data_IF_769366072525
#
_entry.id   IF_769366072525
#
_cell.length_a   1.000
_cell.length_b   1.000
_cell.length_c   1.000
_cell.angle_alpha   90.00
_cell.angle_beta   90.00
_cell.angle_gamma   90.00
#
_symmetry.space_group_name_H-M   'P 1'
#
loop_
_entity.id
_entity.type
_entity.pdbx_description
1 polymer ?
#
# COMPACT_ATOMS: atom_id res chain seq x y z
N UNK A 1 43.74 65.54 -36.84
CA UNK A 1 43.76 65.02 -37.94
C UNK A 1 43.84 63.78 -38.17
N UNK A 2 42.19 62.58 -38.38
CA UNK A 2 42.33 61.86 -39.33
C UNK A 2 43.32 60.40 -39.33
N UNK A 3 42.88 59.29 -38.17
CA UNK A 3 42.91 58.21 -39.27
C UNK A 3 43.35 56.54 -37.81
N UNK A 4 42.31 56.24 -37.14
CA UNK A 4 41.47 54.97 -37.93
C UNK A 4 42.70 53.75 -37.85
N UNK A 5 42.38 52.70 -36.96
CA UNK A 5 42.39 50.82 -37.54
C UNK A 5 42.50 50.62 -36.10
N UNK A 6 41.67 49.49 -35.76
CA UNK A 6 41.12 48.55 -35.16
C UNK A 6 42.77 47.36 -35.53
N UNK A 7 43.11 46.91 -34.19
CA UNK A 7 43.23 45.35 -34.42
C UNK A 7 42.73 44.24 -32.85
N UNK A 8 41.61 43.53 -33.15
CA UNK A 8 40.76 42.83 -32.03
C UNK A 8 41.99 41.62 -31.76
N UNK A 9 42.05 41.50 -30.88
CA UNK A 9 42.63 39.80 -30.03
C UNK A 9 41.70 39.55 -28.84
N UNK A 10 40.44 38.75 -28.88
CA UNK A 10 39.75 38.24 -28.08
C UNK A 10 40.14 37.10 -28.07
N UNK A 11 40.55 36.92 -27.01
CA UNK A 11 41.21 35.56 -26.83
C UNK A 11 39.86 35.06 -26.01
N UNK A 12 38.97 34.24 -26.60
CA UNK A 12 38.09 33.41 -26.19
C UNK A 12 38.65 32.37 -25.69
N UNK A 13 38.62 32.34 -24.06
CA UNK A 13 39.04 31.07 -23.53
C UNK A 13 37.82 29.99 -23.85
N UNK A 14 37.67 29.05 -24.27
CA UNK A 14 37.03 27.73 -24.18
C UNK A 14 36.77 27.56 -22.68
N UNK A 15 35.75 27.47 -22.48
CA UNK A 15 35.23 26.42 -20.99
C UNK A 15 34.74 25.36 -21.51
N UNK A 16 35.91 24.57 -21.92
CA UNK A 16 35.05 22.85 -22.13
C UNK A 16 34.62 22.95 -20.43
N UNK A 17 33.10 22.60 -20.47
CA UNK A 17 32.64 22.30 -19.15
C UNK A 17 31.73 20.65 -20.44
N UNK A 18 33.18 19.93 -19.62
CA UNK A 18 32.64 18.40 -19.61
C UNK A 18 31.15 17.83 -19.30
N UNK A 19 29.94 17.98 -19.67
CA UNK A 19 28.92 17.24 -19.43
C UNK A 19 28.94 15.87 -19.19
N UNK A 20 28.82 15.98 -17.67
CA UNK A 20 28.71 14.26 -17.58
C UNK A 20 27.17 13.85 -18.03
N UNK A 21 27.51 13.41 -18.90
CA UNK A 21 25.90 12.73 -19.19
C UNK A 21 26.07 11.68 -18.50
N UNK A 22 25.74 11.78 -16.89
CA UNK A 22 24.78 10.61 -16.17
C UNK A 22 23.99 10.13 -17.05
N UNK A 23 23.72 9.56 -17.79
CA UNK A 23 22.48 8.72 -18.26
C UNK A 23 22.09 7.76 -17.45
N UNK A 24 21.57 7.95 -16.25
CA UNK A 24 21.08 7.26 -15.45
C UNK A 24 19.69 7.04 -16.18
N UNK A 25 19.21 6.26 -16.87
CA UNK A 25 18.43 6.43 -17.63
C UNK A 25 16.41 6.23 -16.44
N UNK A 26 16.16 7.97 -16.68
CA UNK A 26 14.90 7.85 -15.99
C UNK A 26 13.97 6.95 -16.14
N UNK A 27 13.51 5.96 -15.27
CA UNK A 27 12.74 5.02 -15.56
C UNK A 27 10.99 5.42 -16.42
N UNK A 28 10.79 5.63 -17.59
CA UNK A 28 9.46 6.04 -17.87
C UNK A 28 8.57 6.14 -17.28
N UNK A 29 8.32 6.24 -16.01
CA UNK A 29 6.75 6.36 -15.28
C UNK A 29 6.21 7.73 -15.81
N UNK A 30 6.31 7.40 -16.99
CA UNK A 30 5.89 9.11 -17.37
C UNK A 30 4.13 8.45 -17.30
N UNK A 31 3.14 9.78 -17.47
CA UNK A 31 1.81 9.58 -17.69
C UNK A 31 1.57 8.26 -18.95
N UNK A 32 2.42 7.19 -19.23
CA UNK A 32 1.68 6.04 -19.73
C UNK A 32 0.42 5.67 -19.34
N UNK A 33 -0.53 5.74 -19.76
CA UNK A 33 -2.20 5.43 -19.81
C UNK A 33 -2.00 4.15 -19.38
N UNK A 34 -1.39 2.95 -20.18
CA UNK A 34 -1.76 1.83 -20.30
C UNK A 34 -0.41 1.19 -18.99
N UNK A 35 -0.39 0.11 -18.26
CA UNK A 35 0.71 -0.78 -17.44
C UNK A 35 1.69 -1.59 -17.98
N UNK A 36 1.14 -2.57 -19.05
CA UNK A 36 1.75 -3.15 -19.76
C UNK A 36 2.96 -2.51 -20.54
N UNK A 37 2.88 -1.02 -21.34
CA UNK A 37 3.78 -0.54 -21.97
C UNK A 37 4.32 0.17 -20.72
N UNK A 38 4.17 0.57 -19.46
CA UNK A 38 4.89 0.55 -18.72
C UNK A 38 6.29 -0.62 -18.20
N UNK A 39 5.60 -1.26 -17.72
CA UNK A 39 6.27 -2.75 -17.89
C UNK A 39 7.72 -3.22 -18.96
N UNK A 40 6.54 -3.16 -20.29
CA UNK A 40 7.65 -3.73 -21.28
C UNK A 40 8.69 -3.16 -21.27
N UNK A 41 9.61 -1.44 -21.42
CA UNK A 41 10.62 -1.11 -21.15
C UNK A 41 11.74 -0.67 -19.67
N UNK A 42 10.56 -1.46 -18.50
CA UNK A 42 11.33 -1.04 -17.24
C UNK A 42 11.43 -2.29 -16.48
N UNK A 43 12.36 -2.72 -15.81
CA UNK A 43 12.66 -3.67 -14.94
C UNK A 43 11.72 -3.57 -13.96
N UNK A 44 10.94 -4.80 -13.59
CA UNK A 44 9.70 -5.20 -12.85
C UNK A 44 9.45 -6.37 -12.26
N UNK A 45 9.09 -6.34 -11.02
CA UNK A 45 8.93 -7.86 -9.93
C UNK A 45 7.02 -7.63 -9.87
N UNK A 46 6.42 -8.56 -10.63
CA UNK A 46 4.86 -9.34 -9.98
C UNK A 46 4.83 -9.68 -8.55
N UNK A 47 3.56 -9.07 -8.43
CA UNK A 47 3.39 -9.73 -6.73
C UNK A 47 4.15 -9.40 -5.54
N UNK A 48 4.93 -8.29 -6.17
CA UNK A 48 6.21 -7.40 -5.45
C UNK A 48 5.47 -6.41 -4.05
N UNK A 49 4.13 -6.08 -4.63
CA UNK A 49 2.92 -5.21 -3.79
C UNK A 49 2.13 -6.05 -2.48
N UNK A 50 2.06 -5.77 -1.06
CA UNK A 50 0.97 -5.75 -0.91
C UNK A 50 0.21 -4.98 -1.06
N UNK A 51 -1.35 -5.24 -0.95
CA UNK A 51 -2.37 -4.63 -1.49
C UNK A 51 -3.32 -4.96 -1.15
N UNK A 52 -4.58 -4.65 -0.57
CA UNK A 52 -6.13 -5.29 -0.08
C UNK A 52 -6.75 -4.10 -0.40
N UNK A 53 -8.17 -4.21 -0.75
CA UNK A 53 -9.00 -2.72 -1.16
C UNK A 53 -10.41 -3.24 -0.44
N UNK A 54 -10.90 -2.23 0.33
CA UNK A 54 -12.36 -2.13 1.05
C UNK A 54 -12.93 -1.33 0.93
N UNK A 55 -13.87 -1.26 0.74
CA UNK A 55 -15.59 -0.05 0.75
C UNK A 55 -15.35 0.52 2.10
N UNK A 56 -15.74 1.56 2.49
CA UNK A 56 -15.33 1.95 3.61
C UNK A 56 -16.71 2.09 4.24
N UNK A 57 -16.73 2.37 6.00
CA UNK A 57 -17.99 2.33 6.60
C UNK A 57 -18.95 3.40 6.76
N UNK A 58 -18.74 4.50 5.77
CA UNK A 58 -19.51 5.77 5.86
C UNK A 58 -20.22 5.64 4.47
N UNK A 59 -19.23 5.51 3.20
CA UNK A 59 -20.09 4.98 1.69
C UNK A 59 -19.35 4.05 1.10
N UNK A 60 -20.22 2.96 0.77
CA UNK A 60 -20.27 1.74 0.03
C UNK A 60 -19.96 1.89 -1.10
N UNK A 61 -20.04 3.34 -1.73
CA UNK A 61 -19.38 3.74 -3.14
C UNK A 61 -18.08 3.80 -3.35
N UNK A 62 -17.41 4.69 -1.55
CA UNK A 62 -16.01 4.79 -1.80
C UNK A 62 -15.55 3.47 -1.45
N UNK A 63 -13.78 3.28 -1.84
CA UNK A 63 -13.30 2.27 -1.54
C UNK A 63 -12.14 2.88 -1.87
N UNK A 64 -11.31 2.28 -0.08
CA UNK A 64 -9.90 2.65 -0.35
C UNK A 64 -8.97 1.53 -0.53
N UNK A 65 -8.03 1.74 -1.52
CA UNK A 65 -6.83 0.68 -1.81
C UNK A 65 -5.71 0.64 -1.03
N UNK A 66 -5.65 -0.06 -0.45
CA UNK A 66 -4.11 -0.19 0.95
C UNK A 66 -3.38 -0.86 0.23
N UNK A 67 -2.04 -0.20 0.91
CA UNK A 67 -0.45 -0.87 0.41
C UNK A 67 0.08 -0.79 1.53
N UNK A 68 1.07 -1.24 1.10
CA UNK A 68 2.14 -1.09 2.00
C UNK A 68 3.40 -1.24 1.22
N UNK A 69 4.34 0.18 1.19
CA UNK A 69 5.40 0.59 0.86
C UNK A 69 6.78 0.11 1.61
N UNK A 70 7.49 -0.39 0.38
CA UNK A 70 9.00 -0.82 1.31
C UNK A 70 9.54 0.90 1.55
N UNK A 71 10.97 0.63 2.24
CA UNK A 71 11.68 1.27 2.36
C UNK A 71 12.17 2.16 1.20
N UNK A 72 12.09 3.01 0.83
CA UNK A 72 12.49 3.72 -0.47
C UNK A 72 11.75 3.39 -1.02
N UNK A 73 10.81 3.27 -1.48
CA UNK A 73 9.86 3.45 -1.84
C UNK A 73 8.92 4.90 -2.70
N UNK A 74 8.90 5.18 -3.90
CA UNK A 74 8.51 5.85 -4.40
C UNK A 74 7.66 6.13 -5.32
N UNK A 75 7.32 7.24 -6.05
CA UNK A 75 6.35 7.57 -7.35
C UNK A 75 5.07 6.87 -7.48
N UNK A 76 4.57 6.56 -5.85
CA UNK A 76 2.95 5.40 -5.74
C UNK A 76 2.22 6.21 -7.08
N UNK A 77 1.18 4.90 -7.93
CA UNK A 77 0.50 5.21 -9.05
C UNK A 77 -0.23 3.80 -8.70
N UNK A 78 -1.90 4.24 -9.02
CA UNK A 78 -2.76 3.65 -9.03
C UNK A 78 -3.57 3.06 -10.75
N UNK A 79 -3.10 1.67 -10.97
CA UNK A 79 -3.66 1.20 -12.42
C UNK A 79 -4.98 0.44 -12.18
N UNK A 80 -6.42 0.97 -12.53
CA UNK A 80 -7.72 0.04 -12.85
C UNK A 80 -7.79 -0.37 -14.65
N UNK A 81 -8.77 -1.40 -14.30
CA UNK A 81 -9.55 -2.25 -15.14
C UNK A 81 -10.77 -0.99 -16.27
N UNK A 82 -11.47 -1.58 -16.91
CA UNK A 82 -12.69 -1.20 -17.23
C UNK A 82 -13.81 -2.24 -16.37
N UNK A 83 -14.96 -1.97 -15.92
CA UNK A 83 -15.78 -2.34 -15.28
C UNK A 83 -16.40 -3.96 -15.65
N UNK A 84 -16.22 -4.51 -16.82
CA UNK A 84 -16.56 -5.79 -17.35
C UNK A 84 -15.13 -6.66 -17.85
N UNK A 85 -13.85 -6.43 -17.39
CA UNK A 85 -12.80 -7.37 -17.56
C UNK A 85 -12.92 -8.41 -16.86
N UNK A 86 -12.44 -8.82 -17.29
CA UNK A 86 -12.80 -10.76 -16.56
C UNK A 86 -11.26 -11.27 -16.17
N UNK A 87 -9.99 -10.95 -17.15
CA UNK A 87 -9.05 -11.04 -16.26
C UNK A 87 -8.08 -9.97 -15.65
N UNK A 88 -7.97 -10.16 -14.58
CA UNK A 88 -7.03 -9.59 -13.88
C UNK A 88 -5.36 -9.38 -13.88
N UNK A 89 -5.59 -10.49 -14.27
CA UNK A 89 -3.49 -10.16 -14.83
C UNK A 89 -3.17 -9.85 -16.22
N UNK A 90 -4.19 -9.54 -17.03
CA UNK A 90 -3.80 -8.71 -18.55
C UNK A 90 -3.77 -7.43 -18.03
N UNK A 91 -2.24 -6.84 -17.59
CA UNK A 91 -1.77 -5.28 -17.73
C UNK A 91 -1.79 -4.57 -18.63
N UNK A 92 -2.57 -5.22 -20.24
CA UNK A 92 -2.99 -3.86 -20.82
C UNK A 92 -4.00 -3.53 -21.05
N UNK A 93 -5.07 -4.35 -20.45
CA UNK A 93 -6.08 -3.70 -19.76
C UNK A 93 -6.60 -2.38 -18.47
N UNK A 94 -4.86 -2.53 -17.94
CA UNK A 94 -4.92 -1.51 -16.54
C UNK A 94 -4.44 0.32 -16.94
N UNK A 95 -5.22 0.90 -16.83
CA UNK A 95 -5.01 2.74 -17.02
C UNK A 95 -4.97 3.15 -16.09
N UNK A 96 -3.85 3.87 -16.10
CA UNK A 96 -3.47 5.04 -14.87
C UNK A 96 -4.75 5.67 -14.32
N UNK A 97 -4.31 6.36 -12.93
CA UNK A 97 -5.34 6.77 -12.42
C UNK A 97 -4.84 7.74 -11.81
N UNK A 98 -5.16 9.18 -11.61
CA UNK A 98 -4.30 10.32 -11.40
C UNK A 98 -4.71 10.57 -9.95
N UNK A 99 -4.78 9.66 -9.33
CA UNK A 99 -5.13 9.90 -7.72
C UNK A 99 -3.66 10.37 -6.30
N UNK A 100 -3.92 10.96 -5.53
CA UNK A 100 -2.60 11.35 -4.17
C UNK A 100 -2.76 9.91 -3.74
N UNK A 101 -1.94 9.51 -2.35
CA UNK A 101 -1.96 8.88 -1.45
C UNK A 101 -1.87 9.38 -0.11
N UNK A 102 -2.83 8.99 0.67
CA UNK A 102 -3.27 9.55 2.13
C UNK A 102 -2.31 8.47 2.90
N UNK A 103 -1.46 8.67 3.83
CA UNK A 103 -0.80 7.95 5.13
C UNK A 103 -1.49 7.48 5.47
N UNK A 104 -1.65 6.05 6.29
CA UNK A 104 -2.40 5.57 7.07
C UNK A 104 -1.19 4.83 8.15
N UNK A 105 -1.61 5.15 9.89
CA UNK A 105 -0.75 4.14 10.84
C UNK A 105 0.45 5.21 10.69
N UNK A 106 0.64 6.18 10.43
CA UNK A 106 1.57 7.49 10.32
C UNK A 106 2.23 7.33 9.09
N UNK A 107 2.02 6.61 8.02
CA UNK A 107 3.05 6.23 6.83
C UNK A 107 3.06 5.02 6.92
N UNK A 108 3.04 4.11 7.66
CA UNK A 108 3.31 2.29 7.82
C UNK A 108 2.82 1.71 6.88
N UNK A 109 1.42 2.21 6.41
CA UNK A 109 0.58 1.95 5.44
C UNK A 109 0.46 3.19 4.81
N UNK A 110 -0.36 2.85 3.30
CA UNK A 110 -0.84 4.08 2.13
C UNK A 110 -1.78 3.80 2.14
N UNK A 111 -2.96 4.30 1.54
CA UNK A 111 -4.17 4.29 0.17
C UNK A 111 -4.14 4.89 -0.63
N UNK A 112 -5.03 4.74 -1.91
CA UNK A 112 -5.91 5.28 -2.62
C UNK A 112 -7.19 5.19 -1.70
N UNK A 113 -7.70 6.98 -2.91
CA UNK A 113 -9.28 6.58 -2.27
C UNK A 113 -9.99 6.71 -3.92
N UNK A 114 -10.78 6.05 -3.60
CA UNK A 114 -11.43 6.10 -5.71
C UNK A 114 -13.19 6.16 -5.40
N UNK A 115 -14.01 6.30 -6.92
CA UNK A 115 -15.07 6.10 -6.63
C UNK A 115 -15.15 5.43 -8.05
N UNK A 116 -14.36 4.23 -8.25
CA UNK A 116 -14.67 3.63 -9.58
C UNK A 116 -15.43 2.42 -9.47
N UNK A 117 -15.97 2.61 -10.99
CA UNK A 117 -16.45 0.96 -11.00
C UNK A 117 -15.41 0.00 -11.65
N UNK A 118 -14.12 0.40 -12.04
CA UNK A 118 -13.08 -0.89 -12.28
C UNK A 118 -13.49 -2.37 -11.87
N UNK A 119 -13.41 -3.73 -12.62
CA UNK A 119 -13.45 -4.75 -11.88
C UNK A 119 -12.20 -4.98 -11.44
N UNK A 120 -10.69 -4.15 -12.02
CA UNK A 120 -9.82 -4.68 -11.02
C UNK A 120 -8.72 -3.23 -10.72
N UNK A 121 -8.23 -3.40 -9.86
CA UNK A 121 -6.87 -1.93 -9.88
C UNK A 121 -5.68 -3.14 -9.12
N UNK A 122 -4.53 -2.14 -9.38
CA UNK A 122 -3.43 -2.93 -9.05
C UNK A 122 -2.43 -1.56 -8.23
N UNK A 123 -1.69 -1.44 -7.78
CA UNK A 123 -0.75 -0.33 -7.01
C UNK A 123 0.65 -0.27 -7.55
N UNK A 124 1.19 0.25 -8.08
CA UNK A 124 2.72 0.45 -8.70
C UNK A 124 3.43 1.52 -8.13
N UNK A 125 4.54 1.02 -7.91
CA UNK A 125 5.72 2.03 -6.71
C UNK A 125 6.93 1.53 -7.52
N UNK A 126 8.40 2.54 -7.25
CA UNK A 126 9.62 2.41 -7.68
C UNK A 126 10.14 2.36 -6.71
N UNK A 127 10.99 1.27 -6.54
CA UNK A 127 12.57 1.15 -5.41
C UNK A 127 13.80 0.88 -5.88
N UNK A 128 14.36 1.90 -5.95
CA UNK A 128 15.42 2.24 -6.99
C UNK A 128 15.51 2.09 -8.39
N UNK A 129 15.97 1.17 -9.49
CA UNK A 129 15.65 0.72 -10.37
C UNK A 129 14.18 0.03 -10.90
N UNK A 130 13.74 -0.43 -9.68
CA UNK A 130 12.56 -2.20 -10.13
C UNK A 130 11.16 -1.20 -9.75
N UNK A 131 10.33 -1.49 -10.51
CA UNK A 131 9.21 -1.21 -10.86
C UNK A 131 8.50 -2.58 -9.89
N UNK A 132 7.58 -2.07 -8.98
CA UNK A 132 6.94 -2.93 -7.41
C UNK A 132 5.66 -2.97 -8.35
N UNK A 133 4.79 -4.17 -8.19
CA UNK A 133 3.93 -4.26 -8.96
C UNK A 133 3.13 -5.41 -7.98
N UNK A 134 1.36 -4.72 -7.76
CA UNK A 134 0.71 -5.61 -6.69
C UNK A 134 0.00 -6.93 -7.66
N UNK A 135 -0.27 -7.81 -7.02
CA UNK A 135 -1.34 -8.77 -7.36
C UNK A 135 -2.46 -7.64 -7.44
N UNK A 136 -3.38 -8.10 -8.62
CA UNK A 136 -4.66 -7.83 -8.54
C UNK A 136 -5.53 -7.80 -7.58
N UNK A 137 -5.69 -6.27 -7.22
CA UNK A 137 -6.82 -6.70 -6.17
C UNK A 137 -8.78 -6.06 -7.21
N UNK A 138 -9.22 -7.09 -6.80
CA UNK A 138 -10.77 -7.33 -7.52
C UNK A 138 -11.83 -6.82 -6.47
N UNK A 139 -12.12 -5.26 -7.35
CA UNK A 139 -13.33 -4.37 -7.02
C UNK A 139 -14.21 -5.15 -6.57
N UNK A 140 -15.03 -5.25 -5.03
CA UNK A 140 -16.21 -6.06 -4.75
C UNK A 140 -17.20 -5.16 -4.53
N UNK A 141 -17.20 -3.68 -4.54
CA UNK A 141 -17.65 -2.73 -3.81
C UNK A 141 -19.51 -3.14 -4.20
N UNK A 142 -20.01 -3.45 -5.27
CA UNK A 142 -21.39 -3.40 -5.79
C UNK A 142 -22.05 -4.75 -5.81
N UNK A 143 -21.30 -5.57 -5.42
CA UNK A 143 -21.29 -7.28 -5.29
C UNK A 143 -21.49 -7.65 -4.05
N UNK A 144 -20.96 -7.24 -3.36
CA UNK A 144 -20.19 -7.57 -1.94
C UNK A 144 -19.25 -6.25 -1.77
N UNK A 145 -19.91 -5.26 -0.68
CA UNK A 145 -19.13 -4.25 -0.09
C UNK A 145 -18.83 -4.86 1.24
N UNK A 146 -17.35 -4.07 1.88
CA UNK A 146 -16.97 -4.96 2.67
C UNK A 146 -18.10 -4.22 4.29
N UNK A 147 -17.41 -5.60 5.37
CA UNK A 147 -18.78 -5.09 6.48
C UNK A 147 -17.68 -4.43 7.56
N UNK A 148 -18.44 -3.96 8.28
CA UNK A 148 -17.71 -2.94 9.62
C UNK A 148 -18.33 -3.25 10.74
N UNK A 149 -17.41 -3.55 11.96
CA UNK A 149 -17.73 -3.62 13.01
C UNK A 149 -16.79 -3.80 14.03
N UNK A 150 -17.09 -3.42 15.64
CA UNK A 150 -16.09 -3.33 16.83
C UNK A 150 -16.06 -4.47 17.55
N UNK A 151 -16.57 -5.77 17.15
CA UNK A 151 -16.79 -6.98 17.99
C UNK A 151 -15.56 -7.61 18.01
N UNK A 152 -14.29 -7.55 18.49
CA UNK A 152 -13.51 -8.62 19.10
C UNK A 152 -13.31 -9.08 20.28
N UNK A 153 -13.23 -10.35 20.75
CA UNK A 153 -13.07 -10.83 22.21
C UNK A 153 -11.75 -10.73 22.41
N UNK A 154 -11.47 -9.89 23.65
CA UNK A 154 -9.94 -9.24 24.15
C UNK A 154 -9.40 -10.14 25.88
N UNK A 155 -9.14 -11.40 25.49
CA UNK A 155 -8.56 -11.84 26.78
C UNK A 155 -7.25 -11.04 26.97
N UNK A 156 -6.80 -10.45 28.24
CA UNK A 156 -5.58 -9.46 29.05
C UNK A 156 -5.15 -10.59 30.55
N UNK A 157 -5.75 -11.84 30.65
CA UNK A 157 -4.93 -12.64 31.53
C UNK A 157 -3.60 -12.49 31.74
N UNK A 158 -2.94 -12.38 30.42
CA UNK A 158 -1.57 -12.26 30.54
C UNK A 158 -0.93 -10.36 30.39
N UNK A 159 -0.71 -10.14 31.36
CA UNK A 159 -0.33 -8.79 31.35
C UNK A 159 0.60 -8.34 30.12
N UNK A 160 -0.06 -7.58 29.44
CA UNK A 160 0.56 -6.93 28.55
C UNK A 160 0.82 -7.89 27.19
N UNK A 161 -0.25 -9.11 26.82
CA UNK A 161 0.12 -9.84 26.10
C UNK A 161 -1.43 -10.06 25.73
N UNK A 162 -2.42 -9.01 25.49
CA UNK A 162 -3.66 -9.50 25.36
C UNK A 162 -3.85 -10.58 23.70
N UNK A 163 -5.13 -11.61 24.49
CA UNK A 163 -5.23 -12.88 22.74
C UNK A 163 -6.37 -12.04 22.08
N UNK A 164 -6.26 -11.74 21.22
CA UNK A 164 -7.35 -10.96 20.15
C UNK A 164 -8.30 -12.57 19.31
N UNK A 165 -9.72 -12.85 19.48
CA UNK A 165 -10.13 -13.40 18.93
C UNK A 165 -11.54 -12.92 18.37
N UNK A 166 -12.28 -13.13 17.09
CA UNK A 166 -12.79 -12.80 16.53
C UNK A 166 -13.81 -13.66 15.45
N UNK A 167 -14.84 -13.13 15.55
CA UNK A 167 -15.73 -14.02 14.43
C UNK A 167 -15.86 -13.89 12.96
N UNK A 168 -15.68 -14.92 11.90
CA UNK A 168 -15.28 -15.08 10.40
C UNK A 168 -16.42 -15.24 9.83
N UNK A 169 -17.05 -13.85 8.83
CA UNK A 169 -18.23 -13.82 8.03
C UNK A 169 -18.23 -15.33 7.39
N UNK A 170 -17.01 -15.47 6.31
CA UNK A 170 -16.75 -16.48 5.67
C UNK A 170 -15.52 -17.09 5.18
N UNK A 171 -15.66 -18.63 5.78
CA UNK A 171 -14.44 -19.10 5.67
C UNK A 171 -14.27 -19.35 4.50
N UNK A 172 -15.04 -19.68 3.62
CA UNK A 172 -14.76 -20.00 1.90
C UNK A 172 -14.15 -18.31 1.47
N UNK A 173 -14.83 -17.44 1.67
CA UNK A 173 -14.36 -16.34 0.85
C UNK A 173 -12.87 -15.64 1.36
N UNK A 174 -12.84 -16.28 2.75
CA UNK A 174 -11.15 -15.26 3.33
C UNK A 174 -10.30 -16.71 3.28
N UNK A 175 -9.08 -15.56 2.54
CA UNK A 175 -8.02 -16.32 2.45
C UNK A 175 -6.56 -16.11 3.74
N UNK A 176 -7.09 -14.94 4.77
CA UNK A 176 -6.13 -14.44 5.12
C UNK A 176 -6.17 -13.26 6.06
N UNK A 177 -5.97 -13.27 7.47
CA UNK A 177 -6.23 -12.24 8.21
C UNK A 177 -5.11 -11.31 8.60
N UNK A 178 -5.15 -10.00 8.58
CA UNK A 178 -4.04 -8.77 8.29
C UNK A 178 -4.43 -8.11 9.75
N UNK A 179 -3.68 -8.32 10.46
CA UNK A 179 -4.05 -7.77 12.08
C UNK A 179 -2.91 -6.04 12.72
N UNK A 180 -3.95 -5.70 12.66
CA UNK A 180 -2.68 -4.38 12.81
C UNK A 180 -3.09 -3.67 14.54
N UNK A 181 -1.95 -3.75 15.05
CA UNK A 181 -2.42 -3.06 16.92
C UNK A 181 -1.79 -1.26 16.74
N UNK A 182 -2.47 -0.66 17.02
CA UNK A 182 -1.85 1.14 16.96
C UNK A 182 -2.29 1.92 18.60
N UNK A 183 -1.42 3.05 18.40
CA UNK A 183 -1.87 3.87 19.67
C UNK A 183 -3.19 4.48 19.08
N UNK A 184 -3.80 5.41 20.29
CA UNK A 184 -4.84 6.19 20.15
C UNK A 184 -4.28 7.17 18.51
N UNK A 185 -3.15 7.48 18.66
CA UNK A 185 -2.51 8.78 17.57
C UNK A 185 -2.02 8.16 16.26
N UNK A 186 -3.06 6.99 16.31
CA UNK A 186 -2.82 6.14 14.83
C UNK A 186 -1.26 5.60 14.76
N UNK A 187 -0.31 5.28 15.54
CA UNK A 187 1.09 4.81 15.55
C UNK A 187 1.36 3.35 15.44
N UNK A 188 1.45 3.07 14.31
CA UNK A 188 1.76 1.46 14.10
C UNK A 188 2.68 0.89 15.32
N UNK A 189 2.02 -0.25 15.80
CA UNK A 189 3.23 -0.96 17.03
C UNK A 189 3.22 -2.31 16.99
N UNK A 190 2.27 -2.98 16.15
CA UNK A 190 2.37 -4.31 15.31
C UNK A 190 1.47 -4.52 13.89
N UNK A 191 1.88 -5.35 13.01
CA UNK A 191 1.48 -5.65 12.22
C UNK A 191 1.81 -6.81 11.36
N UNK A 192 0.78 -7.82 11.10
CA UNK A 192 1.03 -9.29 11.19
C UNK A 192 0.36 -9.81 10.09
N UNK A 193 0.58 -11.03 9.73
CA UNK A 193 -0.81 -11.52 9.12
C UNK A 193 -1.01 -12.71 9.98
N UNK A 194 -2.20 -13.78 9.72
CA UNK A 194 -2.37 -15.02 10.36
C UNK A 194 -3.48 -15.70 9.15
N UNK A 195 -3.37 -17.42 9.22
CA UNK A 195 -4.67 -17.70 8.82
C UNK A 195 -5.89 -18.23 9.45
N UNK A 196 -4.99 -17.74 10.94
CA UNK A 196 -6.36 -18.19 12.12
C UNK A 196 -7.25 -16.90 12.98
N UNK A 197 -8.55 -17.08 12.97
CA UNK A 197 -9.27 -16.09 13.69
C UNK A 197 -8.74 -15.56 14.88
N UNK A 198 -7.36 -15.75 15.82
CA UNK A 198 -7.00 -15.28 16.86
C UNK A 198 -5.41 -15.12 16.39
N UNK A 199 -5.58 -14.20 17.56
CA UNK A 199 -4.10 -13.75 17.22
C UNK A 199 -3.52 -13.34 19.33
N UNK A 200 -2.50 -13.27 19.15
CA UNK A 200 -1.52 -13.06 20.99
C UNK A 200 -1.24 -11.87 20.50
N UNK A 201 -0.76 -10.83 21.41
CA UNK A 201 0.52 -9.93 21.08
C UNK A 201 1.65 -10.58 21.30
N UNK A 202 2.52 -10.42 20.39
CA UNK A 202 4.15 -10.25 20.26
C UNK A 202 4.24 -12.22 20.96
N UNK A 203 3.49 -13.13 20.32
CA UNK A 203 3.52 -14.39 19.52
C UNK A 203 3.29 -14.54 18.50
N UNK A 204 4.60 -14.58 17.32
CA UNK A 204 4.43 -15.07 16.30
C UNK A 204 4.13 -16.64 15.78
N UNK A 205 4.01 -17.57 16.90
CA UNK A 205 3.77 -18.88 16.07
C UNK A 205 2.98 -19.42 15.28
N UNK A 206 1.87 -18.61 15.29
CA UNK A 206 0.73 -18.50 13.95
C UNK A 206 0.99 -17.21 13.15
N UNK A 207 2.01 -16.62 12.98
CA UNK A 207 1.93 -15.40 12.17
C UNK A 207 3.01 -16.16 10.85
N UNK A 208 2.22 -15.45 9.67
CA UNK A 208 3.12 -16.03 8.23
C UNK A 208 3.64 -15.07 7.72
N UNK A 209 3.38 -13.96 8.04
CA UNK A 209 4.20 -12.41 7.53
C UNK A 209 3.58 -11.60 8.75
N UNK A 210 4.77 -11.01 9.04
CA UNK A 210 5.07 -9.93 9.65
C UNK A 210 5.92 -8.42 8.93
N UNK A 211 4.92 -7.91 9.21
CA UNK A 211 5.32 -6.13 8.47
C UNK A 211 6.07 -5.18 9.79
N UNK A 212 5.95 -5.51 10.90
CA UNK A 212 6.58 -4.70 12.25
C UNK A 212 8.18 -4.53 11.25
N UNK A 213 8.45 -3.59 11.77
CA UNK A 213 9.95 -3.02 11.72
C UNK A 213 10.95 -3.90 12.26
N UNK A 214 10.39 -3.57 13.72
CA UNK A 214 11.23 -3.64 14.93
C UNK A 214 10.31 -4.80 15.77
N UNK A 215 11.04 -5.42 16.95
CA UNK A 215 10.05 -5.72 17.74
C UNK A 215 9.42 -4.64 18.57
N UNK A 216 8.16 -4.86 18.82
CA UNK A 216 7.29 -4.35 19.07
C UNK A 216 7.35 -3.85 20.65
N UNK A 217 7.03 -2.66 21.41
CA UNK A 217 7.43 -2.55 22.55
C UNK A 217 5.83 -2.80 23.66
N UNK A 218 6.35 -3.20 25.25
CA UNK A 218 5.33 -3.68 25.44
C UNK A 218 3.93 -2.92 25.55
N UNK A 219 2.99 -3.34 25.61
CA UNK A 219 1.86 -2.65 25.88
C UNK A 219 1.83 -2.13 27.07
N UNK A 220 1.31 -0.83 27.86
CA UNK A 220 1.82 -0.45 28.90
C UNK A 220 0.14 -0.45 29.12
N UNK A 221 -0.55 -0.78 30.49
CA UNK A 221 -1.13 -0.88 31.52
C UNK A 221 -1.77 0.32 31.86
N UNK A 222 -2.82 0.50 31.49
CA UNK A 222 -3.97 2.00 31.48
C UNK A 222 -3.73 2.88 30.36
N UNK A 223 -2.86 2.44 29.42
CA UNK A 223 -2.98 2.93 28.02
C UNK A 223 -4.07 2.54 27.34
N UNK A 224 -4.80 3.28 26.09
CA UNK A 224 -5.73 2.57 25.32
C UNK A 224 -4.49 2.22 23.69
N UNK A 225 -5.58 1.93 23.36
CA UNK A 225 -4.91 1.06 22.27
C UNK A 225 -6.29 0.58 21.08
N UNK A 226 -5.60 0.80 19.28
CA UNK A 226 -6.55 0.27 18.50
C UNK A 226 -6.20 -0.87 18.12
N UNK A 227 -6.74 -2.31 18.42
CA UNK A 227 -6.98 -3.20 17.29
C UNK A 227 -7.76 -3.32 16.30
N UNK A 228 -7.03 -3.60 15.10
CA UNK A 228 -7.89 -3.38 13.56
C UNK A 228 -7.21 -5.11 13.23
N UNK A 229 -8.54 -5.49 12.27
CA UNK A 229 -8.33 -6.55 11.83
C UNK A 229 -9.28 -6.74 10.64
N UNK A 230 -7.97 -6.85 8.85
CA UNK A 230 -8.84 -6.81 7.92
C UNK A 230 -9.01 -8.24 7.11
N UNK A 231 -9.90 -9.00 6.90
CA UNK A 231 -10.48 -10.18 6.46
C UNK A 231 -10.08 -10.65 4.91
N UNK A 232 -9.13 -11.05 4.68
CA UNK A 232 -8.90 -10.51 2.94
C UNK A 232 -9.24 -11.52 2.09
N UNK A 233 -10.07 -11.51 1.04
CA UNK A 233 -10.03 -12.93 0.43
C UNK A 233 -9.09 -12.90 -0.56
N UNK A 234 -8.81 -14.50 -1.12
CA UNK A 234 -7.95 -14.52 -2.18
C UNK A 234 -7.44 -13.54 -3.32
N UNK A 235 -8.91 -12.91 -3.93
CA UNK A 235 -8.60 -11.90 -4.70
C UNK A 235 -8.51 -10.35 -4.10
N UNK A 236 -7.85 -10.47 -2.90
CA UNK A 236 -7.11 -9.46 -2.01
C UNK A 236 -8.55 -8.40 -1.90
N UNK A 237 -9.78 -8.76 -1.61
CA UNK A 237 -10.58 -7.95 -1.23
C UNK A 237 -11.52 -7.81 0.47
N UNK A 238 -10.98 -6.85 1.31
CA UNK A 238 -11.53 -6.70 2.14
C UNK A 238 -12.85 -7.09 3.01
N UNK A 239 -13.44 -8.44 2.78
CA UNK A 239 -14.88 -8.69 3.38
C UNK A 239 -15.39 -8.06 4.69
N UNK A 240 -14.30 -8.20 5.66
CA UNK A 240 -14.41 -7.49 7.18
C UNK A 240 -13.51 -6.08 7.59
N UNK A 241 -13.57 -5.71 8.07
CA UNK A 241 -12.82 -4.87 9.19
C UNK A 241 -13.58 -4.48 10.42
N UNK A 242 -12.95 -5.32 11.21
CA UNK A 242 -13.42 -4.65 12.67
C UNK A 242 -12.00 -3.75 13.51
N UNK A 243 -12.26 -3.20 14.01
CA UNK A 243 -11.67 -1.89 14.50
C UNK A 243 -11.78 -1.75 16.26
N UNK A 244 -11.68 -2.04 17.07
CA UNK A 244 -11.87 -2.22 18.94
C UNK A 244 -10.73 -1.63 19.17
N UNK A 245 -11.15 -0.43 19.75
CA UNK A 245 -10.16 0.53 20.75
C UNK A 245 -10.59 -0.51 22.36
N UNK A 246 -9.76 -0.54 22.78
CA UNK A 246 -9.50 -1.05 24.51
C UNK A 246 -8.32 -0.47 25.11
N UNK A 247 -8.63 -1.12 26.54
CA UNK A 247 -7.74 -0.21 27.49
C UNK A 247 -6.77 -1.19 27.99
N UNK A 248 -5.86 -1.60 28.19
CA UNK A 248 -4.57 -2.48 28.61
C UNK A 248 -5.07 -2.41 30.35
N UNK A 249 -5.28 -3.86 30.28
CA UNK A 249 -5.37 -4.35 32.15
C UNK A 249 -3.64 -4.24 32.54
#
# INVERSE_FOLDING_TARGET
MRLISNLKLLIICLFISACDSDDGAELLLNNNTILSEVLSVNIYEEDAVIACAASTDYDANLVNVYFYPEAGAQSFKLYETDAFTVNGEDFSEYNFIDLETKPLFNGALRFFETTSNAAWFTVVYQVGDVIKVATPVRNKKSSQPSQWTDEVLINQQQSGMPIFSWDVLSEENNAIFFEVLTTESSDLISGTYTYNNQFQYYKLDNVVLNITPDTPPNLISGNNYIFTVMDVSLDNWVNQVIMTPFTVE
#
